data_IF_752952359340
#
_entry.id   IF_752952359340
#
_cell.length_a   1.000
_cell.length_b   1.000
_cell.length_c   1.000
_cell.angle_alpha   90.00
_cell.angle_beta   90.00
_cell.angle_gamma   90.00
#
_symmetry.space_group_name_H-M   'P 1'
#
loop_
_entity.id
_entity.type
_entity.pdbx_description
1 polymer ?
#
# COMPACT_ATOMS: atom_id res chain seq x y z
N UNK A 1 -8.14 -37.80 7.06
CA UNK A 1 -8.30 -36.50 7.99
C UNK A 1 -7.37 -35.73 7.67
N UNK A 2 -6.93 -34.85 6.34
CA UNK A 2 -6.68 -33.86 6.26
C UNK A 2 -6.25 -32.95 6.95
N UNK A 3 -5.02 -32.47 7.81
CA UNK A 3 -4.64 -31.46 8.97
C UNK A 3 -5.50 -30.03 8.40
N UNK A 4 -6.35 -29.69 9.28
CA UNK A 4 -6.88 -28.19 9.16
C UNK A 4 -5.81 -27.42 8.21
N UNK A 5 -6.37 -26.16 7.32
CA UNK A 5 -5.49 -25.39 6.81
C UNK A 5 -5.07 -24.50 7.52
N UNK A 6 -5.46 -23.64 8.57
CA UNK A 6 -5.33 -23.03 9.32
C UNK A 6 -4.13 -23.38 10.27
N UNK A 7 -3.34 -24.51 10.31
CA UNK A 7 -2.17 -24.51 11.22
C UNK A 7 -0.89 -24.12 10.01
N UNK A 8 -0.95 -24.31 8.92
CA UNK A 8 0.23 -24.48 7.45
C UNK A 8 -0.23 -22.33 7.62
N UNK A 9 -0.79 -21.98 7.46
CA UNK A 9 -1.07 -20.56 7.46
C UNK A 9 -0.66 -19.49 8.60
N UNK A 10 0.46 -19.42 8.78
CA UNK A 10 0.93 -18.09 10.16
C UNK A 10 0.79 -16.65 9.44
N UNK A 11 0.36 -15.90 10.49
CA UNK A 11 0.18 -14.86 10.62
C UNK A 11 -0.71 -13.77 11.29
N UNK A 12 -1.11 -12.86 11.19
CA UNK A 12 -1.83 -12.15 12.09
C UNK A 12 -3.48 -11.60 11.82
N UNK A 13 -4.30 -12.19 13.19
CA UNK A 13 -5.79 -11.80 12.75
C UNK A 13 -6.18 -10.52 12.22
N UNK A 14 -6.96 -10.21 11.68
CA UNK A 14 -7.70 -9.03 11.66
C UNK A 14 -7.76 -7.81 13.02
N UNK A 15 -7.88 -8.52 14.14
CA UNK A 15 -8.35 -7.58 14.73
C UNK A 15 -6.20 -7.01 15.55
N UNK A 16 -5.42 -7.96 15.77
CA UNK A 16 -4.09 -7.73 15.37
C UNK A 16 -3.46 -6.34 14.67
N UNK A 17 -4.15 -6.42 13.68
CA UNK A 17 -3.88 -5.62 12.22
C UNK A 17 -4.46 -4.62 12.77
N UNK A 18 -5.45 -4.48 12.58
CA UNK A 18 -6.51 -2.98 12.89
C UNK A 18 -6.06 -2.30 14.56
N UNK A 19 -5.77 -3.20 15.56
CA UNK A 19 -5.10 -2.58 16.63
C UNK A 19 -3.50 -1.76 16.12
N UNK A 20 -2.81 -2.72 15.36
CA UNK A 20 -1.19 -1.90 15.16
C UNK A 20 -2.04 -0.63 14.12
N UNK A 21 -2.65 -0.71 13.44
CA UNK A 21 -3.21 0.63 12.60
C UNK A 21 -3.53 1.50 13.35
N UNK A 22 -4.42 1.20 14.34
CA UNK A 22 -5.41 2.00 15.72
C UNK A 22 -4.01 2.86 16.41
N UNK A 23 -2.93 2.11 16.88
CA UNK A 23 -1.97 2.28 17.30
C UNK A 23 -1.24 3.82 16.55
N UNK A 24 -0.97 3.61 15.33
CA UNK A 24 -0.11 4.34 14.69
C UNK A 24 -0.61 5.55 14.17
N UNK A 25 -2.31 5.34 14.25
CA UNK A 25 -3.28 6.33 13.76
C UNK A 25 -3.39 7.60 14.94
N UNK A 26 -3.03 6.68 16.29
CA UNK A 26 -3.08 7.93 17.19
C UNK A 26 -1.54 8.46 17.66
N UNK A 27 -0.67 8.46 16.87
CA UNK A 27 0.44 9.43 16.68
C UNK A 27 0.19 10.51 15.87
N UNK A 28 -0.81 10.65 14.73
CA UNK A 28 -0.69 11.57 13.91
C UNK A 28 -1.55 12.72 14.71
N UNK A 29 -0.95 14.14 13.70
CA UNK A 29 -1.67 14.92 14.20
C UNK A 29 -2.93 15.31 13.36
N UNK A 30 -3.59 15.99 13.40
CA UNK A 30 -4.77 16.61 12.77
C UNK A 30 -3.86 17.79 11.46
N UNK A 31 -4.39 17.30 10.88
CA UNK A 31 -4.19 17.69 9.35
C UNK A 31 -4.22 19.19 9.66
N UNK A 32 -3.53 20.21 8.81
CA UNK A 32 -3.09 21.84 9.36
C UNK A 32 -2.92 22.21 7.61
N UNK A 33 -3.80 23.23 7.00
CA UNK A 33 -3.93 23.93 6.33
C UNK A 33 -3.07 25.13 6.36
N UNK A 34 -1.71 25.42 5.72
CA UNK A 34 -0.92 26.80 5.74
C UNK A 34 -0.47 27.23 4.48
N UNK A 35 -0.48 28.62 4.56
CA UNK A 35 -0.41 29.22 3.05
C UNK A 35 1.36 29.07 3.35
N UNK A 36 1.78 28.78 2.39
CA UNK A 36 3.74 28.38 2.01
C UNK A 36 4.56 29.55 2.77
N UNK A 37 3.93 30.47 2.60
CA UNK A 37 4.56 32.16 3.16
C UNK A 37 5.04 31.98 4.37
N UNK A 38 3.88 31.34 5.24
CA UNK A 38 4.25 31.21 6.43
C UNK A 38 5.10 30.05 7.17
N UNK A 39 5.52 29.44 6.41
CA UNK A 39 6.35 28.14 6.91
C UNK A 39 7.88 29.26 6.86
N UNK A 40 8.43 28.49 8.14
CA UNK A 40 10.06 28.64 7.93
C UNK A 40 10.97 27.90 8.21
N UNK A 41 11.95 27.23 7.70
CA UNK A 41 13.23 26.51 7.95
C UNK A 41 14.24 27.25 8.28
N UNK A 42 14.43 26.52 9.56
CA UNK A 42 15.49 26.24 10.45
C UNK A 42 16.97 25.71 9.91
N UNK A 43 18.28 26.49 10.44
CA UNK A 43 19.39 25.55 10.47
C UNK A 43 19.36 24.24 10.89
N UNK A 44 18.52 23.48 11.92
CA UNK A 44 18.29 22.63 12.32
C UNK A 44 17.65 21.46 11.38
N UNK A 45 17.24 21.59 9.89
CA UNK A 45 17.14 21.26 9.26
C UNK A 45 15.25 20.72 9.43
N UNK A 46 14.76 21.55 10.72
CA UNK A 46 13.82 22.03 10.69
C UNK A 46 12.57 22.83 9.94
N UNK A 47 11.16 22.62 10.13
CA UNK A 47 10.73 23.57 9.47
C UNK A 47 9.42 23.62 10.21
N UNK A 48 9.26 25.20 10.80
CA UNK A 48 8.08 25.57 11.52
C UNK A 48 7.19 25.85 11.10
N UNK A 49 5.90 25.07 11.68
CA UNK A 49 4.63 25.24 10.90
C UNK A 49 3.48 26.01 12.06
N UNK A 50 3.10 26.75 11.07
CA UNK A 50 1.73 27.24 12.18
C UNK A 50 1.07 26.10 12.96
N UNK A 51 0.67 26.04 13.84
CA UNK A 51 -0.24 25.39 15.12
C UNK A 51 0.70 24.31 15.14
N UNK A 52 1.56 23.47 14.10
CA UNK A 52 2.49 22.44 15.01
C UNK A 52 3.58 22.61 15.55
N UNK A 53 4.12 23.56 15.61
CA UNK A 53 5.21 24.48 15.57
C UNK A 53 6.98 23.78 15.47
N UNK A 54 7.96 23.33 15.17
CA UNK A 54 8.75 23.20 14.97
C UNK A 54 8.80 21.44 14.37
N UNK A 55 9.06 21.03 12.93
CA UNK A 55 8.72 19.87 12.50
C UNK A 55 9.98 19.41 12.08
N UNK A 56 10.25 18.55 12.30
CA UNK A 56 11.30 17.78 11.18
C UNK A 56 10.28 16.98 10.22
N UNK A 57 10.80 17.26 8.71
CA UNK A 57 10.45 16.71 7.33
C UNK A 57 10.88 15.52 7.64
N UNK A 58 10.09 14.33 7.20
CA UNK A 58 10.25 12.92 6.77
C UNK A 58 11.13 13.37 5.41
N UNK A 59 11.78 11.86 4.85
CA UNK A 59 12.57 12.52 3.46
C UNK A 59 11.48 12.74 2.20
N UNK A 60 10.13 11.71 2.45
CA UNK A 60 9.23 11.98 1.30
C UNK A 60 8.88 13.44 1.38
N UNK A 61 8.35 14.44 2.22
CA UNK A 61 8.50 15.47 2.97
C UNK A 61 9.29 16.86 2.27
N UNK A 62 11.06 16.11 2.42
CA UNK A 62 11.97 16.94 1.80
C UNK A 62 11.80 16.70 0.42
N UNK A 63 11.59 15.65 -0.27
CA UNK A 63 11.71 15.32 -1.55
C UNK A 63 10.63 16.52 -2.35
N UNK A 64 9.17 16.05 -1.62
CA UNK A 64 7.86 17.28 -2.37
C UNK A 64 8.55 18.80 -2.05
N UNK A 65 9.44 19.03 -0.83
CA UNK A 65 9.76 20.14 -1.16
C UNK A 65 10.46 20.80 -2.04
N UNK A 66 11.54 19.98 -1.96
CA UNK A 66 12.42 20.07 -3.33
C UNK A 66 12.03 20.25 -4.62
N UNK A 67 10.98 19.45 -4.87
CA UNK A 67 10.03 19.93 -6.12
C UNK A 67 9.45 20.73 -6.14
N UNK A 68 8.43 21.17 -4.96
CA UNK A 68 7.47 21.92 -5.04
C UNK A 68 8.38 23.34 -5.30
N UNK A 69 9.38 23.27 -4.19
CA UNK A 69 10.58 25.01 -4.68
C UNK A 69 11.51 25.16 -5.41
N UNK A 70 11.76 23.76 -6.75
CA UNK A 70 12.29 23.59 -8.22
C UNK A 70 13.90 23.60 -7.74
N UNK A 71 13.79 22.80 -6.44
CA UNK A 71 15.30 22.85 -6.34
C UNK A 71 15.55 21.09 -6.93
N UNK A 72 16.99 21.73 -7.28
CA UNK A 72 17.93 20.09 -7.85
C UNK A 72 18.14 19.35 -6.68
N UNK A 73 18.18 18.32 -6.83
CA UNK A 73 18.39 17.19 -5.51
C UNK A 73 19.22 16.97 -5.08
N UNK A 74 20.46 17.22 -5.89
CA UNK A 74 21.88 17.28 -5.53
C UNK A 74 22.21 18.36 -4.68
N UNK A 75 21.74 20.03 -4.89
CA UNK A 75 21.74 21.23 -4.40
C UNK A 75 21.19 21.15 -3.11
N UNK A 76 20.01 20.09 -2.50
CA UNK A 76 19.52 19.71 -1.41
C UNK A 76 20.10 19.17 -0.22
N UNK A 77 21.05 18.17 -1.11
CA UNK A 77 22.10 17.18 -0.33
C UNK A 77 23.44 17.45 -0.39
N UNK A 78 23.62 18.78 -0.49
CA UNK A 78 25.42 19.32 -0.99
C UNK A 78 25.14 20.73 0.15
N UNK A 79 24.25 21.51 0.01
CA UNK A 79 24.13 22.83 0.63
C UNK A 79 23.93 22.32 2.30
N UNK A 80 24.62 23.63 2.83
CA UNK A 80 24.57 23.66 4.22
C UNK A 80 23.57 23.80 5.22
N UNK A 81 22.85 23.10 6.05
CA UNK A 81 21.71 23.96 7.22
C UNK A 81 21.31 25.00 7.20
N UNK A 82 22.85 26.01 7.25
CA UNK A 82 22.07 27.46 7.21
C UNK A 82 21.41 27.58 5.62
N UNK A 83 22.61 27.50 4.79
CA UNK A 83 22.35 27.48 3.46
C UNK A 83 20.56 26.67 2.84
N UNK A 84 20.22 26.30 3.35
CA UNK A 84 19.21 25.59 2.80
C UNK A 84 18.45 26.23 3.54
N UNK A 85 18.45 26.54 4.82
CA UNK A 85 17.02 27.56 5.47
C UNK A 85 17.13 28.84 5.03
N UNK A 86 18.46 29.39 4.57
CA UNK A 86 18.15 30.26 3.96
C UNK A 86 17.25 30.77 2.29
N UNK A 87 17.99 29.67 1.51
CA UNK A 87 17.11 29.13 0.59
C UNK A 87 15.84 28.98 0.36
N UNK A 88 15.25 27.90 1.48
CA UNK A 88 14.05 27.89 1.59
C UNK A 88 13.15 28.42 2.02
N UNK A 89 13.19 30.06 3.30
CA UNK A 89 12.77 30.84 3.64
C UNK A 89 12.63 31.61 2.40
N UNK A 90 13.93 32.26 1.47
CA UNK A 90 13.17 32.69 0.64
C UNK A 90 12.37 32.46 -0.61
N UNK A 91 12.46 31.07 -0.70
CA UNK A 91 11.52 30.42 -1.74
C UNK A 91 9.87 30.73 -0.91
N UNK A 92 10.10 30.14 -0.03
CA UNK A 92 8.49 30.50 0.94
C UNK A 92 7.82 32.01 1.05
N UNK A 93 8.14 32.83 0.87
CA UNK A 93 7.96 34.19 1.00
C UNK A 93 7.22 34.57 -0.69
N UNK A 94 7.95 33.77 -1.63
CA UNK A 94 7.41 34.04 -2.77
C UNK A 94 6.59 33.05 -3.81
N UNK A 95 5.86 31.93 -3.02
CA UNK A 95 5.43 30.86 -3.73
C UNK A 95 3.88 31.12 -3.07
N UNK A 96 3.25 31.50 -3.61
CA UNK A 96 1.40 31.73 -3.72
C UNK A 96 0.85 30.51 -3.31
N UNK A 97 0.03 30.30 -2.21
CA UNK A 97 -0.95 29.11 -2.39
C UNK A 97 -0.79 28.54 -0.66
N UNK A 98 -1.57 27.34 -0.80
CA UNK A 98 -2.03 27.19 0.41
C UNK A 98 -1.53 25.07 0.37
N UNK A 99 -0.92 24.93 1.38
CA UNK A 99 -0.20 23.27 1.70
C UNK A 99 -1.14 22.67 2.63
N UNK A 100 -1.88 21.32 2.45
CA UNK A 100 -2.51 20.72 3.61
C UNK A 100 -0.93 19.89 4.80
N UNK A 101 -0.23 20.34 5.31
CA UNK A 101 0.78 19.89 5.97
C UNK A 101 -0.07 18.26 7.12
N UNK A 102 0.52 17.32 7.02
CA UNK A 102 0.24 15.68 7.46
C UNK A 102 1.52 16.14 8.30
N UNK A 103 1.22 15.45 9.36
CA UNK A 103 2.37 15.12 10.49
C UNK A 103 2.24 14.15 11.37
N UNK A 104 3.26 13.28 11.94
CA UNK A 104 2.97 12.49 12.75
C UNK A 104 3.44 12.49 13.92
N UNK A 105 3.85 11.93 15.15
CA UNK A 105 4.85 11.81 16.05
C UNK A 105 5.42 10.99 15.82
N UNK A 106 7.20 11.55 16.32
CA UNK A 106 8.24 10.87 16.24
C UNK A 106 8.36 10.20 17.29
N UNK A 107 9.76 9.53 17.33
CA UNK A 107 9.54 8.40 18.37
C UNK A 107 10.63 9.18 19.91
N UNK A 108 11.09 10.29 19.44
CA UNK A 108 11.11 11.63 19.81
C UNK A 108 10.52 12.28 20.89
N UNK A 109 8.98 12.19 20.35
CA UNK A 109 7.95 13.17 20.82
C UNK A 109 7.70 14.36 19.73
N UNK A 110 8.63 14.43 19.17
CA UNK A 110 8.85 15.91 18.03
C UNK A 110 7.69 15.53 16.86
N UNK A 111 7.35 16.53 16.37
CA UNK A 111 6.24 16.68 15.14
C UNK A 111 7.34 16.10 14.07
N UNK A 112 6.77 15.18 12.74
CA UNK A 112 7.71 14.87 11.71
C UNK A 112 6.79 14.83 10.85
N UNK A 113 6.51 16.18 9.85
CA UNK A 113 6.10 16.11 8.63
C UNK A 113 6.19 15.32 7.39
N UNK A 114 4.92 14.12 7.35
CA UNK A 114 5.07 13.58 6.38
C UNK A 114 4.92 13.71 4.58
N UNK A 115 3.88 14.73 4.59
CA UNK A 115 3.89 15.49 3.69
C UNK A 115 3.45 16.78 3.33
N UNK A 116 3.62 17.45 1.78
CA UNK A 116 2.87 18.96 1.73
C UNK A 116 1.77 18.01 0.34
N UNK A 117 0.86 18.42 0.95
CA UNK A 117 -0.38 17.86 -0.27
C UNK A 117 -1.34 19.26 -0.35
N UNK A 118 -2.12 18.59 -1.86
CA UNK A 118 -3.14 20.18 -2.05
C UNK A 118 -3.95 20.11 -0.97
N UNK A 119 -4.27 21.82 -0.83
CA UNK A 119 -5.11 22.06 0.04
C UNK A 119 -6.60 21.38 0.12
N UNK A 120 -6.81 21.08 -0.69
CA UNK A 120 -8.22 20.16 -0.74
C UNK A 120 -7.88 18.46 -1.12
N UNK A 121 -6.74 18.04 -1.00
CA UNK A 121 -6.48 16.91 -0.90
C UNK A 121 -7.53 16.44 0.27
N UNK A 122 -8.10 15.08 0.06
CA UNK A 122 -8.73 14.09 1.19
C UNK A 122 -8.19 13.03 1.17
N UNK A 123 -7.42 13.05 2.26
CA UNK A 123 -6.75 11.77 2.59
C UNK A 123 -7.33 10.65 3.07
N UNK A 124 -7.02 9.26 2.16
CA UNK A 124 -7.82 8.17 3.03
C UNK A 124 -6.52 7.31 4.30
N UNK A 125 -7.15 7.14 5.21
CA UNK A 125 -6.70 6.84 6.28
C UNK A 125 -6.51 4.78 6.15
N UNK A 126 -5.26 4.87 6.71
CA UNK A 126 -5.26 3.43 6.95
C UNK A 126 -6.33 3.02 8.02
N UNK A 127 -6.11 3.47 8.76
CA UNK A 127 -7.80 3.13 9.73
C UNK A 127 -9.06 3.20 9.60
N UNK A 128 -9.18 4.35 8.58
CA UNK A 128 -10.33 4.07 7.99
C UNK A 128 -10.83 3.25 7.19
N UNK A 129 -9.66 2.38 6.48
CA UNK A 129 -9.87 1.60 5.54
C UNK A 129 -10.12 0.39 6.31
N UNK A 130 -9.75 -0.19 8.06
CA UNK A 130 -9.38 -1.17 8.34
C UNK A 130 -11.09 -0.91 9.12
N UNK A 131 -11.33 0.25 10.16
CA UNK A 131 -12.84 0.45 10.12
C UNK A 131 -14.20 -0.05 9.71
N UNK A 132 -13.83 0.63 8.14
CA UNK A 132 -14.66 0.26 7.07
C UNK A 132 -14.49 -1.49 6.73
N UNK A 133 -13.72 -2.01 7.03
CA UNK A 133 -13.51 -3.53 6.67
C UNK A 133 -14.17 -3.99 8.07
N UNK A 134 -13.65 -3.58 9.23
CA UNK A 134 -14.12 -4.04 10.70
C UNK A 134 -16.17 -3.84 10.70
N UNK A 135 -16.99 -3.42 9.50
CA UNK A 135 -18.39 -3.68 9.59
C UNK A 135 -18.99 -4.92 8.45
N UNK A 136 -17.95 -5.85 8.34
CA UNK A 136 -18.05 -6.97 7.45
C UNK A 136 -18.40 -8.16 8.95
N UNK A 137 -19.10 -9.06 8.67
CA UNK A 137 -19.30 -10.40 9.32
C UNK A 137 -18.03 -10.70 10.23
N UNK A 138 -17.61 -10.69 11.32
CA UNK A 138 -16.55 -11.47 12.15
C UNK A 138 -16.07 -12.45 11.12
N UNK A 139 -17.10 -13.86 11.04
CA UNK A 139 -16.84 -15.03 10.58
C UNK A 139 -15.80 -14.90 9.60
N UNK A 140 -16.50 -14.06 8.58
CA UNK A 140 -15.61 -13.81 6.73
C UNK A 140 -14.12 -13.53 7.46
N UNK A 141 -14.19 -12.37 8.70
CA UNK A 141 -12.62 -11.83 8.74
C UNK A 141 -11.89 -12.57 9.67
N UNK A 142 -12.65 -13.88 10.54
CA UNK A 142 -11.51 -14.29 10.93
C UNK A 142 -11.23 -15.96 10.19
N UNK A 143 -11.60 -15.74 8.52
CA UNK A 143 -10.90 -16.70 7.81
C UNK A 143 -9.33 -16.26 6.84
N UNK A 144 -9.53 -15.26 7.34
CA UNK A 144 -8.02 -15.06 6.88
C UNK A 144 -7.39 -14.53 7.80
N UNK A 145 -5.52 -14.60 7.43
CA UNK A 145 -4.68 -14.51 7.97
C UNK A 145 -3.68 -13.43 7.06
N UNK A 146 -3.28 -12.42 7.93
CA UNK A 146 -2.45 -11.71 7.25
C UNK A 146 -1.10 -11.89 6.92
N UNK A 147 -0.58 -11.95 5.59
CA UNK A 147 0.61 -12.87 6.39
C UNK A 147 1.89 -11.66 5.93
N UNK A 148 1.60 -10.90 5.40
CA UNK A 148 2.72 -9.87 5.35
C UNK A 148 1.81 -8.66 5.78
N UNK A 149 2.38 -7.67 6.81
CA UNK A 149 1.80 -6.30 6.60
C UNK A 149 2.95 -5.66 6.83
N UNK A 150 2.95 -4.28 5.89
CA UNK A 150 4.34 -3.39 5.64
C UNK A 150 3.68 -2.04 6.10
N UNK A 151 4.09 -1.39 6.69
CA UNK A 151 4.02 0.28 7.43
C UNK A 151 4.84 0.91 6.85
N UNK A 152 5.52 1.79 6.05
CA UNK A 152 6.12 2.16 5.48
C UNK A 152 5.90 4.04 5.52
N UNK A 153 6.46 5.06 5.56
CA UNK A 153 6.40 5.87 5.95
C UNK A 153 5.37 6.66 4.66
N UNK A 154 5.25 5.97 3.13
CA UNK A 154 4.96 6.65 2.29
C UNK A 154 3.65 5.75 1.69
N UNK A 155 3.41 4.25 2.08
CA UNK A 155 2.66 3.55 1.46
C UNK A 155 2.44 2.15 2.87
N UNK A 156 1.30 1.99 2.70
CA UNK A 156 0.67 0.77 3.50
C UNK A 156 0.68 -0.69 2.76
N UNK A 157 0.88 -1.60 2.94
CA UNK A 157 0.12 -3.02 2.58
C UNK A 157 -0.11 -3.83 3.18
N UNK A 158 -1.78 -4.70 3.00
CA UNK A 158 -1.69 -5.56 3.75
C UNK A 158 -2.30 -6.63 3.51
N UNK A 159 -1.54 -7.94 3.11
CA UNK A 159 -1.64 -9.03 2.50
C UNK A 159 -2.35 -10.40 3.29
N UNK A 160 -3.65 -10.74 2.95
CA UNK A 160 -4.09 -11.63 3.70
C UNK A 160 -4.35 -12.63 2.54
N UNK A 161 -4.36 -13.80 3.52
CA UNK A 161 -4.49 -15.35 2.96
C UNK A 161 -5.47 -16.19 3.56
N UNK A 162 -6.80 -16.51 2.88
CA UNK A 162 -7.72 -17.53 3.59
C UNK A 162 -7.21 -18.90 4.02
N UNK A 163 -7.89 -19.19 5.00
CA UNK A 163 -7.11 -20.18 5.99
C UNK A 163 -7.84 -21.52 4.99
N UNK A 164 -9.14 -21.46 4.46
CA UNK A 164 -9.25 -22.79 4.03
C UNK A 164 -8.47 -22.38 2.28
N UNK A 165 -8.01 -24.02 2.18
CA UNK A 165 -7.46 -24.47 0.65
C UNK A 165 -7.88 -25.25 -0.48
N UNK A 166 -8.20 -24.92 -1.63
CA UNK A 166 -8.70 -25.26 -2.37
C UNK A 166 -7.71 -26.73 -3.17
N UNK A 167 -8.27 -27.65 -3.19
CA UNK A 167 -7.14 -28.62 -4.01
C UNK A 167 -7.84 -28.20 -6.03
N UNK A 168 -6.62 -28.50 -6.36
CA UNK A 168 -6.43 -27.81 -7.77
C UNK A 168 -5.21 -28.68 -8.42
N UNK A 169 -5.72 -29.42 -9.36
CA UNK A 169 -4.29 -30.54 -9.95
C UNK A 169 -3.34 -31.23 -9.29
N UNK A 170 -3.56 -31.57 -7.82
CA UNK A 170 -3.02 -31.93 -6.94
C UNK A 170 -2.08 -30.78 -6.31
N UNK A 171 -2.60 -29.30 -6.45
CA UNK A 171 -1.90 -28.47 -5.71
C UNK A 171 -2.72 -27.74 -4.53
N UNK A 172 -2.48 -27.29 -3.56
CA UNK A 172 -3.49 -26.98 -2.57
C UNK A 172 -3.38 -25.28 -2.79
N UNK A 173 -4.31 -24.63 -3.60
CA UNK A 173 -4.35 -23.09 -3.34
C UNK A 173 -5.35 -22.61 -2.35
N UNK A 174 -4.28 -21.29 -1.63
CA UNK A 174 -5.43 -20.78 -1.09
C UNK A 174 -5.57 -18.98 -1.59
N UNK A 175 -7.15 -18.70 -1.66
CA UNK A 175 -7.07 -17.58 -2.08
C UNK A 175 -6.81 -16.32 -0.86
N UNK A 176 -6.33 -14.95 -1.57
CA UNK A 176 -6.16 -14.10 -1.14
C UNK A 176 -6.39 -12.63 -1.64
N UNK A 177 -6.06 -11.50 -0.69
CA UNK A 177 -5.96 -9.98 -1.16
C UNK A 177 -4.65 -9.67 -0.81
N UNK A 178 -4.73 -8.30 -1.46
CA UNK A 178 -3.34 -7.57 -1.25
C UNK A 178 -4.24 -6.08 -1.28
N UNK A 179 -4.57 -5.47 -0.33
CA UNK A 179 -4.88 -3.92 -0.28
C UNK A 179 -3.89 -3.48 0.15
N UNK A 180 -3.39 -1.99 -0.55
CA UNK A 180 -2.70 -1.10 -0.66
C UNK A 180 -2.98 0.10 -0.29
N UNK A 181 -2.33 1.31 0.11
CA UNK A 181 -3.16 2.41 0.38
C UNK A 181 -1.95 3.27 0.56
N UNK A 182 -1.66 4.56 0.31
CA UNK A 182 -1.10 5.40 1.14
C UNK A 182 -1.59 6.80 1.71
N UNK A 183 -1.55 7.16 2.48
CA UNK A 183 -1.72 8.52 3.43
C UNK A 183 -1.57 9.73 2.99
N UNK A 184 -0.24 9.81 2.34
CA UNK A 184 0.34 11.10 2.03
C UNK A 184 0.60 11.00 0.37
N UNK A 185 -0.54 10.11 -0.58
CA UNK A 185 -0.95 10.56 -1.96
C UNK A 185 0.21 9.71 -2.76
N UNK A 186 0.87 9.15 -2.44
CA UNK A 186 2.15 8.40 -3.18
C UNK A 186 1.43 7.10 -3.80
N UNK A 187 0.40 6.39 -3.96
CA UNK A 187 -0.22 5.64 -4.11
C UNK A 187 -1.64 5.43 -3.92
N UNK A 188 -2.27 5.28 -5.10
CA UNK A 188 -3.76 4.85 -4.87
C UNK A 188 -4.23 3.78 -3.94
N UNK A 189 -5.70 3.90 -3.37
CA UNK A 189 -6.09 2.76 -3.18
C UNK A 189 -6.20 1.56 -3.80
N UNK A 190 -5.80 0.73 -3.37
CA UNK A 190 -5.68 -0.69 -4.31
C UNK A 190 -6.37 -1.83 -3.62
N UNK A 191 -6.91 -3.10 -3.96
CA UNK A 191 -7.07 -4.17 -4.00
C UNK A 191 -7.21 -5.30 -4.72
N UNK A 192 -5.92 -5.83 -5.08
CA UNK A 192 -6.18 -7.24 -5.60
C UNK A 192 -5.59 -8.22 -5.35
N UNK A 193 -6.73 -9.00 -5.94
CA UNK A 193 -6.97 -10.79 -5.30
C UNK A 193 -6.10 -11.81 -6.12
N UNK A 194 -5.37 -12.45 -5.19
CA UNK A 194 -4.67 -13.58 -6.17
C UNK A 194 -4.71 -15.34 -5.23
N UNK A 195 -4.20 -16.16 -5.62
CA UNK A 195 -4.05 -17.26 -4.95
C UNK A 195 -2.46 -17.62 -4.37
N UNK A 196 -2.32 -18.24 -3.27
CA UNK A 196 -1.12 -18.49 -2.93
C UNK A 196 -0.84 -20.26 -2.88
N UNK A 197 0.19 -21.13 -3.90
CA UNK A 197 0.32 -22.24 -3.78
C UNK A 197 0.87 -22.49 -2.90
N UNK A 198 0.71 -23.54 -1.84
CA UNK A 198 1.36 -24.04 -1.10
C UNK A 198 2.51 -25.47 -1.56
N UNK A 199 3.47 -24.98 -2.49
CA UNK A 199 4.29 -26.27 -3.00
C UNK A 199 5.53 -26.26 -2.16
N UNK A 200 5.90 -25.38 -1.51
CA UNK A 200 6.95 -25.17 -0.50
C UNK A 200 7.10 -24.24 0.57
N UNK A 201 7.77 -23.64 1.53
CA UNK A 201 7.54 -22.90 2.67
C UNK A 201 7.61 -21.73 2.02
N UNK A 202 8.19 -21.07 0.65
CA UNK A 202 8.42 -19.91 0.03
C UNK A 202 6.99 -19.51 -0.54
N UNK A 203 5.85 -19.84 -0.76
CA UNK A 203 4.97 -19.80 -1.28
C UNK A 203 4.89 -19.11 -2.55
N UNK A 204 4.89 -19.56 -3.82
CA UNK A 204 4.41 -19.35 -4.94
C UNK A 204 3.17 -18.07 -5.26
N UNK A 205 3.33 -17.16 -5.16
CA UNK A 205 1.86 -16.04 -5.60
C UNK A 205 1.65 -16.35 -7.07
N UNK A 206 0.77 -16.54 -7.00
CA UNK A 206 -0.17 -16.41 -8.72
C UNK A 206 -1.06 -15.27 -8.46
N UNK A 207 -0.60 -14.38 -9.40
CA UNK A 207 -1.46 -13.26 -9.19
C UNK A 207 -3.50 -13.99 -10.04
N UNK A 208 -4.35 -14.14 -9.44
CA UNK A 208 -6.01 -13.86 -9.75
C UNK A 208 -6.42 -13.09 -10.55
N UNK A 209 -6.20 -13.35 -12.10
CA UNK A 209 -6.88 -12.53 -13.08
C UNK A 209 -5.81 -10.98 -13.40
N UNK A 210 -6.09 -10.22 -14.25
CA UNK A 210 -6.07 -9.24 -14.86
C UNK A 210 -7.05 -8.06 -14.30
N UNK A 211 -7.78 -7.88 -13.56
CA UNK A 211 -8.44 -7.26 -12.97
C UNK A 211 -8.61 -6.79 -11.34
N UNK A 212 -8.04 -5.92 -11.22
CA UNK A 212 -8.41 -4.92 -9.98
C UNK A 212 -9.53 -5.22 -9.12
N UNK A 213 -9.82 -5.58 -8.02
CA UNK A 213 -11.14 -5.27 -7.65
C UNK A 213 -11.26 -4.09 -6.55
N UNK A 214 -10.81 -3.57 -6.59
CA UNK A 214 -10.72 -2.38 -6.29
C UNK A 214 -9.54 -1.15 -6.78
N UNK A 215 -9.71 -0.16 -7.17
CA UNK A 215 -8.52 1.13 -7.31
C UNK A 215 -9.32 2.52 -7.52
N UNK A 216 -8.41 3.25 -6.45
CA UNK A 216 -9.24 4.36 -6.25
C UNK A 216 -7.96 5.39 -6.09
N UNK A 217 -7.80 6.66 -6.74
CA UNK A 217 -6.59 7.76 -6.47
C UNK A 217 -7.40 8.54 -5.50
N UNK A 218 -6.74 9.00 -4.77
CA UNK A 218 -7.25 10.17 -3.49
C UNK A 218 -7.44 11.50 -4.34
N UNK A 219 -8.81 11.75 -3.76
CA UNK A 219 -9.23 13.15 -4.06
C UNK A 219 -10.76 13.25 -3.86
N UNK A 220 -11.41 14.02 -4.05
CA UNK A 220 -13.17 14.62 -3.52
C UNK A 220 -14.02 13.12 -3.60
N UNK A 221 -13.51 12.14 -3.00
CA UNK A 221 -14.52 10.97 -3.10
C UNK A 221 -15.28 11.15 -1.67
N UNK A 222 -16.34 10.96 -1.64
CA UNK A 222 -16.93 10.63 -0.56
C UNK A 222 -16.87 9.56 0.36
N UNK A 223 -16.65 9.58 1.78
CA UNK A 223 -16.02 8.42 2.36
C UNK A 223 -17.25 7.48 2.48
N UNK A 224 -18.58 7.42 2.51
CA UNK A 224 -19.76 6.25 2.00
C UNK A 224 -19.25 5.74 0.97
N UNK A 225 -19.00 6.13 -0.36
CA UNK A 225 -18.55 5.61 -1.39
C UNK A 225 -17.43 4.69 -1.45
N UNK A 226 -16.37 4.98 -0.53
CA UNK A 226 -15.34 4.14 -0.58
C UNK A 226 -15.21 3.18 0.26
N UNK A 227 -15.75 3.34 1.21
CA UNK A 227 -16.47 2.23 2.87
C UNK A 227 -17.25 1.32 1.86
N UNK A 228 -18.26 1.90 1.09
CA UNK A 228 -19.44 0.69 0.36
C UNK A 228 -18.75 -0.06 -0.91
N UNK A 229 -17.46 0.45 -1.04
CA UNK A 229 -17.14 0.18 -2.37
C UNK A 229 -15.99 -0.84 -2.07
N UNK A 230 -15.20 -0.98 -0.62
CA UNK A 230 -14.46 -1.60 -0.11
C UNK A 230 -14.67 -2.95 0.16
N UNK A 231 -15.97 -2.57 1.03
CA UNK A 231 -16.62 -3.52 1.44
C UNK A 231 -17.00 -4.45 0.76
N UNK A 232 -17.74 -3.70 -0.65
CA UNK A 232 -18.50 -4.85 -1.62
C UNK A 232 -17.66 -5.31 -2.19
N UNK A 233 -16.26 -5.07 -2.52
CA UNK A 233 -15.12 -5.89 -2.96
C UNK A 233 -14.81 -6.91 -2.29
N UNK A 234 -14.31 -6.98 -0.80
CA UNK A 234 -14.19 -7.85 0.02
C UNK A 234 -15.10 -9.12 0.05
N UNK A 235 -16.21 -8.52 0.52
CA UNK A 235 -17.32 -9.58 0.38
C UNK A 235 -17.66 -10.08 -0.95
N UNK A 236 -17.20 -9.82 -2.28
CA UNK A 236 -17.50 -10.26 -3.13
C UNK A 236 -16.45 -11.50 -3.89
N UNK A 237 -15.05 -11.58 -3.27
CA UNK A 237 -13.96 -11.94 -3.40
C UNK A 237 -14.49 -13.99 -3.00
N UNK A 238 -15.23 -13.75 -1.77
CA UNK A 238 -15.38 -15.61 -2.32
C UNK A 238 -15.94 -16.04 -3.00
N UNK A 239 -17.02 -15.22 -3.84
CA UNK A 239 -17.53 -16.16 -4.92
C UNK A 239 -17.05 -15.63 -6.19
N UNK A 240 -15.44 -14.86 -6.54
CA UNK A 240 -14.86 -14.83 -7.34
C UNK A 240 -13.83 -15.32 -7.76
N UNK A 241 -13.27 -16.03 -6.81
CA UNK A 241 -12.61 -17.29 -6.12
C UNK A 241 -13.14 -18.37 -6.72
N UNK A 242 -14.42 -18.48 -6.51
CA UNK A 242 -15.06 -20.18 -6.43
C UNK A 242 -15.07 -19.98 -8.13
N UNK A 243 -15.30 -19.23 -8.73
CA UNK A 243 -15.42 -18.91 -10.19
C UNK A 243 -14.14 -18.95 -10.84
N UNK A 244 -12.86 -18.64 -10.32
CA UNK A 244 -11.47 -18.66 -11.20
C UNK A 244 -11.23 -20.11 -10.43
N UNK A 245 -11.23 -20.55 -9.50
CA UNK A 245 -11.03 -21.95 -9.40
C UNK A 245 -11.16 -23.05 -10.53
N UNK A 246 -12.64 -22.90 -10.42
CA UNK A 246 -13.01 -23.44 -11.83
C UNK A 246 -12.70 -23.47 -13.25
N UNK A 247 -11.81 -22.25 -13.70
CA UNK A 247 -10.99 -21.78 -14.89
C UNK A 247 -9.95 -22.69 -14.66
N UNK A 248 -8.82 -22.49 -13.61
CA UNK A 248 -7.58 -23.09 -13.00
C UNK A 248 -8.12 -24.57 -13.37
N UNK A 249 -8.64 -25.04 -12.67
CA UNK A 249 -9.26 -26.28 -12.34
C UNK A 249 -9.54 -26.86 -14.22
N UNK A 250 -10.08 -26.20 -14.98
CA UNK A 250 -10.19 -26.26 -16.62
C UNK A 250 -8.71 -26.83 -16.69
N UNK A 251 -8.06 -25.23 -16.98
CA UNK A 251 -6.64 -25.18 -17.82
C UNK A 251 -6.08 -26.88 -16.84
N UNK A 252 -5.74 -26.94 -15.65
CA UNK A 252 -5.00 -27.93 -15.15
C UNK A 252 -5.47 -29.10 -15.55
N UNK A 253 -6.98 -29.46 -16.21
CA UNK A 253 -6.93 -30.77 -16.93
C UNK A 253 -6.71 -30.72 -18.21
N UNK A 254 -5.84 -29.67 -18.83
CA UNK A 254 -5.74 -29.63 -20.70
C UNK A 254 -4.09 -30.45 -20.66
N UNK A 255 -4.22 -31.48 -21.44
CA UNK A 255 -2.88 -32.05 -21.50
C UNK A 255 -2.56 -31.20 -22.73
N UNK A 256 -1.14 -30.83 -22.69
CA UNK A 256 -0.35 -29.76 -23.57
C UNK A 256 0.25 -30.28 -24.36
N UNK A 257 0.75 -30.55 -25.43
CA UNK A 257 1.12 -31.70 -26.23
C UNK A 257 2.95 -30.93 -26.60
N UNK A 258 3.28 -29.90 -26.30
CA UNK A 258 4.35 -28.94 -26.51
C UNK A 258 4.26 -27.87 -25.46
N UNK A 259 5.07 -28.63 -24.33
CA UNK A 259 4.92 -27.55 -22.97
C UNK A 259 5.31 -26.58 -23.13
N UNK A 260 6.92 -26.57 -23.83
CA UNK A 260 8.31 -25.36 -23.98
C UNK A 260 7.33 -24.53 -24.67
N UNK A 261 7.01 -24.87 -26.38
CA UNK A 261 6.38 -24.16 -26.96
C UNK A 261 6.06 -23.10 -26.44
N UNK A 262 4.38 -23.84 -26.02
CA UNK A 262 2.89 -22.92 -24.86
C UNK A 262 3.85 -21.73 -24.20
N UNK A 263 4.75 -22.26 -23.29
CA UNK A 263 5.87 -21.59 -22.22
C UNK A 263 6.55 -20.37 -22.91
N UNK A 264 6.99 -20.62 -24.23
CA UNK A 264 7.80 -19.81 -24.71
C UNK A 264 7.07 -18.77 -25.36
N UNK A 265 5.86 -19.47 -26.15
CA UNK A 265 4.70 -18.44 -26.96
C UNK A 265 4.24 -17.22 -25.75
N UNK A 266 3.58 -17.82 -24.77
CA UNK A 266 2.92 -17.10 -23.51
C UNK A 266 4.05 -16.00 -22.84
N UNK A 267 5.27 -16.27 -22.51
CA UNK A 267 6.38 -15.39 -21.77
C UNK A 267 6.64 -14.72 -23.37
N UNK A 268 6.88 -14.84 -24.98
CA UNK A 268 7.03 -13.82 -25.79
C UNK A 268 5.84 -12.59 -25.60
N UNK A 269 4.61 -12.72 -25.09
CA UNK A 269 3.45 -12.27 -25.15
C UNK A 269 3.49 -11.27 -24.25
N UNK A 270 3.79 -11.63 -22.96
CA UNK A 270 4.03 -11.14 -21.98
C UNK A 270 4.95 -9.40 -21.44
N UNK A 271 6.37 -9.89 -22.61
CA UNK A 271 7.11 -8.55 -22.60
C UNK A 271 7.94 -8.59 -21.71
N UNK A 272 7.98 -10.59 -20.97
CA UNK A 272 9.86 -10.44 -20.11
C UNK A 272 10.53 -10.63 -20.98
N UNK A 273 11.91 -10.32 -20.41
CA UNK A 273 12.84 -10.35 -21.39
C UNK A 273 13.67 -11.64 -21.73
N UNK A 274 13.75 -12.23 -22.71
CA UNK A 274 14.31 -13.32 -23.17
C UNK A 274 15.38 -14.29 -22.24
N UNK A 275 16.51 -13.38 -21.78
CA UNK A 275 17.13 -13.88 -20.85
C UNK A 275 16.46 -14.34 -19.33
N UNK A 276 15.81 -13.55 -18.96
CA UNK A 276 15.13 -14.37 -17.72
C UNK A 276 14.08 -15.36 -18.13
N UNK A 277 13.75 -15.65 -18.98
CA UNK A 277 12.91 -16.88 -19.52
C UNK A 277 14.09 -18.33 -19.61
N UNK A 278 15.03 -17.87 -20.18
CA UNK A 278 16.31 -18.89 -20.59
C UNK A 278 16.82 -19.34 -19.14
N UNK A 279 16.92 -18.01 -18.41
CA UNK A 279 17.75 -18.48 -16.55
C UNK A 279 16.71 -19.21 -15.66
N UNK A 280 14.99 -19.08 -16.04
CA UNK A 280 14.15 -19.86 -15.45
C UNK A 280 13.89 -21.46 -15.96
N UNK A 281 14.47 -21.57 -17.32
CA UNK A 281 14.82 -23.32 -17.84
C UNK A 281 16.09 -23.96 -17.71
N UNK A 282 17.06 -23.04 -16.61
CA UNK A 282 18.36 -23.53 -16.78
C UNK A 282 17.87 -24.36 -14.63
N UNK A 283 17.24 -24.38 -13.80
CA UNK A 283 16.79 -24.19 -12.46
C UNK A 283 15.68 -25.26 -12.63
#
# INVERSE_FOLDING_TARGET
MLPRAPERIRGQTFAQVHDTVRERASRNFPDVVVHVEQLRATPEDTIVVPELGECRPSEYASRQLATLLGFRARWFETASPEERAEELNRRFARIPGQKKVRATRGDDGRPVIRAFLGPNYQPIDDLRIMDGLATLPPALLDEYRFTHVELTETTSTFTAVHSAGHEVGGDELHPGFCLRNSEVGAAPVSLDDYFVRIACMNGMVTKAGDKRSLYRRHGAIDDDVLHTALVTAVARLPKRWSEELVVIGRAAAVDVEHPDSEVELALAGSGIARHLVEAAQQE
#
